data_IF_701384008862
#
_entry.id   IF_701384008862
#
_cell.length_a   1.000
_cell.length_b   1.000
_cell.length_c   1.000
_cell.angle_alpha   90.00
_cell.angle_beta   90.00
_cell.angle_gamma   90.00
#
_symmetry.space_group_name_H-M   'P 1'
#
loop_
_entity.id
_entity.type
_entity.pdbx_description
1 polymer ?
#
# COMPACT_ATOMS: atom_id res chain seq x y z
N UNK A 1 8.46 6.01 -3.25
CA UNK A 1 7.91 5.57 -1.49
C UNK A 1 6.68 5.56 -1.30
N UNK A 2 5.85 4.86 -0.04
CA UNK A 2 5.03 5.03 -0.37
C UNK A 2 4.33 5.36 1.58
N UNK A 3 3.47 5.96 1.29
CA UNK A 3 2.84 6.47 2.82
C UNK A 3 2.37 5.28 3.55
N UNK A 4 1.37 5.85 5.12
CA UNK A 4 1.35 4.74 5.58
C UNK A 4 0.15 4.24 5.44
N UNK A 5 -0.30 4.37 4.00
CA UNK A 5 -1.79 3.77 3.47
C UNK A 5 -1.47 3.34 2.30
N UNK A 6 -0.07 2.74 1.77
CA UNK A 6 0.44 2.63 0.60
C UNK A 6 0.17 3.13 -0.53
N UNK A 7 -0.23 4.48 -0.11
CA UNK A 7 -0.25 5.18 -1.50
C UNK A 7 0.96 5.81 -1.76
N UNK A 8 1.63 5.83 -3.28
CA UNK A 8 2.00 6.19 -4.25
C UNK A 8 2.19 8.11 -4.25
N UNK A 9 2.95 8.60 -4.91
CA UNK A 9 3.07 9.82 -5.29
C UNK A 9 2.03 10.15 -6.05
N UNK A 10 1.55 9.19 -7.35
CA UNK A 10 0.88 8.87 -7.74
C UNK A 10 -0.48 8.90 -7.47
N UNK A 11 -1.69 9.77 -7.65
CA UNK A 11 -3.14 9.55 -6.60
C UNK A 11 -3.72 7.75 -7.73
N UNK A 12 -4.39 7.28 -7.05
CA UNK A 12 -4.73 5.82 -7.67
C UNK A 12 -3.79 5.05 -7.67
N UNK A 13 -2.53 5.48 -7.73
CA UNK A 13 -1.38 4.23 -7.50
C UNK A 13 -1.12 3.90 -5.80
N UNK A 14 -1.20 2.50 -5.71
CA UNK A 14 -0.45 2.25 -4.57
C UNK A 14 0.33 0.72 -4.59
N UNK A 15 1.30 0.43 -3.34
CA UNK A 15 2.10 0.10 -3.32
C UNK A 15 1.93 -1.16 -2.10
N UNK A 16 2.77 -2.33 -2.13
CA UNK A 16 3.08 -3.20 -0.67
C UNK A 16 4.07 -4.10 -0.73
N UNK A 17 4.42 -4.33 0.17
CA UNK A 17 5.31 -5.49 0.22
C UNK A 17 6.65 -5.03 0.09
N UNK A 18 7.52 -5.63 -0.87
CA UNK A 18 9.40 -6.01 -0.86
C UNK A 18 9.72 -4.34 -1.51
N UNK A 19 8.68 -4.51 -2.76
CA UNK A 19 8.86 -3.27 -3.48
C UNK A 19 8.77 -1.66 -2.85
N UNK A 20 8.40 -1.61 -1.59
CA UNK A 20 8.13 -0.33 -0.90
C UNK A 20 9.02 -0.23 0.44
N UNK A 21 9.02 1.12 1.22
CA UNK A 21 9.88 1.59 1.66
C UNK A 21 9.62 0.46 3.06
N UNK A 22 9.14 -0.57 3.53
CA UNK A 22 9.25 -1.02 4.70
C UNK A 22 10.55 -1.47 4.58
N UNK A 23 10.68 -1.70 6.30
CA UNK A 23 12.14 -1.81 6.88
C UNK A 23 12.35 -3.02 6.79
N UNK A 24 11.31 -3.80 6.74
CA UNK A 24 11.52 -5.11 7.25
C UNK A 24 10.50 -6.22 6.15
N UNK A 25 11.40 -7.28 5.37
CA UNK A 25 11.28 -7.88 4.27
C UNK A 25 10.67 -9.31 4.37
N UNK A 26 9.42 -9.90 5.00
CA UNK A 26 8.95 -10.93 5.23
C UNK A 26 7.72 -11.25 4.40
N UNK A 27 7.42 -12.00 4.25
CA UNK A 27 5.49 -12.76 3.86
C UNK A 27 4.94 -12.08 4.88
N UNK A 28 4.63 -12.23 6.51
CA UNK A 28 3.31 -11.82 6.91
C UNK A 28 3.65 -10.08 7.22
N UNK A 29 4.57 -9.42 6.77
CA UNK A 29 4.76 -8.10 6.78
C UNK A 29 3.69 -7.88 5.14
N UNK A 30 4.61 -8.10 4.07
CA UNK A 30 3.78 -8.26 2.90
C UNK A 30 2.67 -8.30 2.32
N UNK A 31 2.33 -9.73 3.29
CA UNK A 31 0.93 -9.67 3.36
C UNK A 31 0.01 -8.13 3.96
N UNK A 32 0.45 -8.46 5.29
CA UNK A 32 -0.32 -7.04 6.50
C UNK A 32 -0.50 -5.53 5.02
N UNK A 33 1.32 -4.86 4.58
CA UNK A 33 0.78 -4.07 3.50
C UNK A 33 0.01 -4.12 2.49
N UNK A 34 -0.24 -5.18 2.08
CA UNK A 34 -0.81 -5.89 1.11
C UNK A 34 -2.33 -5.16 1.52
N UNK A 35 -2.99 -5.70 2.77
CA UNK A 35 -4.40 -5.16 2.67
C UNK A 35 -4.64 -3.85 3.00
N UNK A 36 -3.46 -2.73 3.74
CA UNK A 36 -3.67 -1.77 3.58
C UNK A 36 -3.91 -1.07 2.45
N UNK A 37 -2.75 -1.48 1.68
CA UNK A 37 -2.66 -1.04 -0.10
C UNK A 37 -4.15 -1.42 -0.60
N UNK A 38 -4.86 -2.44 -0.06
CA UNK A 38 -6.13 -2.83 -0.89
C UNK A 38 -7.57 -1.99 -0.22
N UNK A 39 -7.49 -1.57 0.78
CA UNK A 39 -8.19 -0.63 1.44
C UNK A 39 -8.24 0.27 1.00
N UNK A 40 -6.99 1.34 0.80
CA UNK A 40 -6.69 2.46 0.42
C UNK A 40 -7.09 2.42 -1.04
N UNK A 41 -6.97 1.32 -1.86
CA UNK A 41 -7.15 1.68 -3.47
C UNK A 41 -9.02 1.46 -3.29
N UNK A 42 -9.38 0.75 -2.68
CA UNK A 42 -11.01 0.55 -2.39
C UNK A 42 -11.62 1.83 -1.70
N UNK A 43 -11.03 2.54 -0.67
CA UNK A 43 -11.49 4.02 -0.60
C UNK A 43 -11.36 4.79 -1.48
N UNK A 44 -10.26 5.21 -2.14
CA UNK A 44 -10.08 5.84 -3.39
C UNK A 44 -10.74 5.72 -4.52
N UNK A 45 -11.28 4.44 -4.85
CA UNK A 45 -12.41 3.95 -5.49
C UNK A 45 -13.54 4.68 -5.41
N UNK A 46 -14.37 4.32 -4.40
CA UNK A 46 -15.73 4.72 -3.95
C UNK A 46 -15.46 6.62 -3.72
N UNK A 47 -14.66 7.18 -3.33
CA UNK A 47 -14.90 8.24 -3.18
C UNK A 47 -14.60 8.97 -4.58
N UNK A 48 -14.02 8.82 -5.72
CA UNK A 48 -14.36 9.61 -6.97
C UNK A 48 -15.12 8.51 -8.22
#
# INVERSE_FOLDING_TARGET
MVDGHGSTSLPGVFAAGDCTNSAFKQIIIAMGSGATAALGAFDHLIRN
#
